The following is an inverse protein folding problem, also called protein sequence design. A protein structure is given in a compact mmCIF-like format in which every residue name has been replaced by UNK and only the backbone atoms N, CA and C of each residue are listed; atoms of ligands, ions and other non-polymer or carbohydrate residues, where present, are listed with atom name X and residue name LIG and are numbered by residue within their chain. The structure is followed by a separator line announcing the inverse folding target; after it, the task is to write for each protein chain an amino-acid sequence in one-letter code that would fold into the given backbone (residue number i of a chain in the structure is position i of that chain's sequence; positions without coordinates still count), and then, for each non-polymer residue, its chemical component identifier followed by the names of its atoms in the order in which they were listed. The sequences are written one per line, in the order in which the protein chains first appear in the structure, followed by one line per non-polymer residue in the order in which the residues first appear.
data_IF_662064773469
#
_entry.id   IF_662064773469
#
_cell.length_a   1.000
_cell.length_b   1.000
_cell.length_c   1.000
_cell.angle_alpha   90.00
_cell.angle_beta   90.00
_cell.angle_gamma   90.00
#
_symmetry.space_group_name_H-M   'P 1'
#
loop_
_entity.id
_entity.type
_entity.pdbx_description
1 polymer ?
#
# COMPACT_ATOMS: atom_id res chain seq x y z
N UNK A 1 -20.66 13.53 -5.90
CA UNK A 1 -20.66 11.96 -5.27
C UNK A 1 -18.68 11.08 -4.91
N UNK A 2 -18.77 11.02 -3.71
CA UNK A 2 -17.47 10.75 -3.52
C UNK A 2 -17.73 9.23 -2.54
N UNK A 3 -18.01 7.76 -3.64
CA UNK A 3 -18.13 6.57 -3.02
C UNK A 3 -16.71 6.17 -2.94
N UNK A 4 -15.88 6.64 -2.34
CA UNK A 4 -14.37 5.40 -2.00
C UNK A 4 -14.69 5.71 -0.67
N UNK A 5 -15.84 4.40 -0.63
CA UNK A 5 -15.34 3.40 0.78
C UNK A 5 -14.45 2.93 0.91
N UNK A 6 -13.10 4.07 1.67
CA UNK A 6 -11.86 3.74 2.00
C UNK A 6 -12.14 2.56 3.18
N UNK A 7 -12.35 1.43 3.00
CA UNK A 7 -12.34 0.29 3.81
C UNK A 7 -11.49 0.16 4.78
N UNK A 8 -12.28 1.25 5.76
CA UNK A 8 -11.66 1.12 7.27
C UNK A 8 -10.15 0.82 7.66
N UNK A 9 -9.17 -0.37 7.45
CA UNK A 9 -8.24 -0.98 7.81
C UNK A 9 -6.66 -1.20 6.89
N UNK A 10 -6.47 -0.03 6.07
CA UNK A 10 -5.61 0.76 6.14
C UNK A 10 -4.55 1.68 6.78
N UNK A 11 -4.22 1.42 7.79
CA UNK A 11 -3.56 2.60 8.58
C UNK A 11 -2.01 2.68 7.50
N UNK A 12 -1.89 3.55 6.91
CA UNK A 12 -0.70 3.61 6.24
C UNK A 12 0.29 4.95 7.15
N UNK A 13 -0.57 4.48 8.52
CA UNK A 13 0.57 5.93 9.59
C UNK A 13 1.45 4.72 9.78
N UNK A 14 3.18 5.24 9.63
CA UNK A 14 4.18 4.38 10.10
C UNK A 14 5.11 3.71 8.77
N UNK A 15 4.68 3.56 7.42
CA UNK A 15 5.50 2.79 6.33
C UNK A 15 6.10 4.40 6.38
N UNK A 16 7.92 4.23 6.73
CA UNK A 16 8.42 4.99 6.41
C UNK A 16 9.39 4.65 5.31
N UNK A 17 8.99 5.25 3.72
CA UNK A 17 10.19 4.90 2.72
C UNK A 17 11.24 5.97 2.40
N UNK A 18 12.04 5.02 2.12
CA UNK A 18 13.15 5.97 1.39
C UNK A 18 13.41 6.12 0.14
N UNK A 19 12.92 7.04 -0.80
CA UNK A 19 13.02 7.47 -1.70
C UNK A 19 14.35 6.72 -2.43
N UNK A 20 15.51 7.03 -2.17
CA UNK A 20 17.05 6.62 -1.93
C UNK A 20 17.13 5.10 -2.35
N UNK A 21 16.27 3.86 -1.58
CA UNK A 21 16.68 2.88 -1.56
C UNK A 21 15.53 2.28 -2.45
N UNK A 22 14.53 2.72 -3.41
CA UNK A 22 13.74 2.22 -3.96
C UNK A 22 12.16 1.95 -3.02
N UNK A 23 11.45 2.94 -3.14
CA UNK A 23 9.98 2.93 -2.66
C UNK A 23 9.66 1.28 -3.04
N UNK A 24 9.53 0.85 -4.12
CA UNK A 24 8.51 -0.11 -4.67
C UNK A 24 8.67 -1.47 -3.70
N UNK A 25 9.72 -1.84 -3.27
CA UNK A 25 10.32 -2.93 -2.93
C UNK A 25 10.10 -2.29 -1.25
N UNK A 26 10.42 -1.58 -0.76
CA UNK A 26 9.79 -0.83 0.52
C UNK A 26 8.16 -1.26 1.19
N UNK A 27 7.48 -0.38 0.01
CA UNK A 27 6.07 -0.21 -0.01
C UNK A 27 5.70 -1.91 0.28
N UNK A 28 5.89 -2.60 -0.79
CA UNK A 28 5.73 -4.48 -1.15
C UNK A 28 6.32 -4.74 0.60
N UNK A 29 7.40 -4.41 0.72
CA UNK A 29 7.69 -5.47 2.16
C UNK A 29 6.71 -4.99 3.48
N UNK A 30 6.74 -3.47 3.28
CA UNK A 30 5.57 -3.26 4.57
C UNK A 30 4.17 -3.66 3.94
N UNK A 31 3.91 -3.83 3.28
CA UNK A 31 2.48 -4.66 2.71
C UNK A 31 2.10 -6.33 3.03
N UNK A 32 3.35 -6.77 2.59
CA UNK A 32 3.60 -7.78 2.76
C UNK A 32 3.40 -8.71 4.38
N UNK A 33 4.71 -7.69 5.32
CA UNK A 33 4.49 -7.56 6.64
C UNK A 33 2.90 -7.60 7.05
N UNK A 34 2.44 -6.61 6.88
CA UNK A 34 1.27 -6.08 7.17
C UNK A 34 -0.26 -7.15 7.00
N UNK A 35 0.01 -7.96 5.86
CA UNK A 35 -0.91 -9.17 5.44
C UNK A 35 -0.59 -10.10 6.60
N UNK A 36 0.82 -10.32 7.00
CA UNK A 36 1.27 -11.65 8.10
C UNK A 36 1.07 -11.34 8.95
N UNK A 37 0.80 -10.05 9.51
CA UNK A 37 0.63 -9.59 10.54
C UNK A 37 -0.61 -9.81 10.74
N UNK A 38 -2.06 -10.37 9.95
CA UNK A 38 -2.84 -10.68 9.89
C UNK A 38 -4.21 -9.42 10.22
N UNK A 39 -3.59 -8.24 9.78
CA UNK A 39 -4.48 -6.83 9.64
C UNK A 39 -4.87 -6.48 8.34
N UNK A 40 -4.50 -7.48 7.52
CA UNK A 40 -4.59 -7.52 5.69
C UNK A 40 -5.28 -9.14 5.70
N UNK A 41 -6.80 -9.51 5.77
CA UNK A 41 -7.02 -10.72 5.34
C UNK A 41 -7.00 -10.94 3.96
N UNK A 42 -6.53 -12.40 3.43
CA UNK A 42 -6.14 -12.20 2.36
C UNK A 42 -7.86 -12.23 2.05
N UNK A 43 -7.65 -11.52 0.37
CA UNK A 43 -8.70 -11.29 -0.38
C UNK A 43 -9.68 -9.97 0.09
N UNK A 44 -9.15 -9.40 1.10
CA UNK A 44 -9.59 -7.42 1.13
C UNK A 44 -8.91 -6.95 0.27
N UNK A 45 -10.29 -6.30 -0.18
CA UNK A 45 -9.75 -4.90 -1.32
C UNK A 45 -8.49 -4.03 -1.01
N UNK A 46 -7.64 -4.29 -1.53
CA UNK A 46 -6.58 -3.43 -1.42
C UNK A 46 -6.85 -1.95 -1.47
N UNK A 47 -6.32 -1.01 -1.56
CA UNK A 47 -7.39 0.48 -1.50
C UNK A 47 -6.31 0.87 -2.74
N UNK A 48 -7.29 1.56 -3.83
CA UNK A 48 -6.52 2.39 -4.81
C UNK A 48 -5.40 2.34 -5.08
N UNK A 49 -4.39 2.30 -5.80
CA UNK A 49 -3.03 2.68 -5.62
C UNK A 49 -2.94 4.68 -6.04
N UNK A 50 -4.52 4.66 -6.60
CA UNK A 50 -4.47 6.25 -6.02
C UNK A 50 -4.48 6.81 -4.49
N UNK A 51 -4.78 6.29 -3.93
CA UNK A 51 -5.45 6.96 -2.54
C UNK A 51 -4.21 6.48 -1.74
N UNK A 52 -3.48 5.11 -2.02
CA UNK A 52 -2.13 4.67 -1.12
C UNK A 52 -1.41 5.71 -1.18
N UNK A 53 -1.21 6.10 -2.81
CA UNK A 53 -0.16 7.24 -2.62
C UNK A 53 -0.27 8.71 -2.16
N UNK A 54 -1.57 8.53 -2.17
CA UNK A 54 -1.66 10.09 -1.76
C UNK A 54 -1.74 9.74 0.05
N UNK A 55 -2.42 8.79 0.35
CA UNK A 55 -1.69 8.80 1.81
C UNK A 55 -0.63 8.84 2.46
N UNK A 56 0.03 7.94 1.82
CA UNK A 56 2.28 7.88 1.95
C UNK A 56 2.29 9.03 1.68
N UNK A 57 1.60 9.90 0.44
CA UNK A 57 2.67 11.26 0.19
C UNK A 57 3.82 10.30 -1.02
N UNK A 58 3.86 9.08 -1.84
CA UNK A 58 4.57 8.97 -2.61
C UNK A 58 4.17 8.59 -4.13
N UNK A 59 4.68 8.58 -5.20
CA UNK A 59 4.16 8.35 -6.29
C UNK A 59 3.31 7.53 -6.45
N UNK A 60 2.56 6.91 -7.65
CA UNK A 60 1.58 6.19 -7.79
C UNK A 60 2.14 5.19 -8.63
N UNK A 61 3.14 5.40 -9.13
CA UNK A 61 4.44 4.66 -10.31
C UNK A 61 4.89 3.79 -9.19
N UNK A 62 5.32 4.08 -7.75
CA UNK A 62 5.78 3.47 -6.86
C UNK A 62 4.67 2.11 -5.93
N UNK A 63 3.90 2.60 -6.06
CA UNK A 63 2.71 2.12 -5.55
C UNK A 63 2.14 1.00 -6.66
N UNK A 64 1.88 1.57 -7.57
CA UNK A 64 1.73 0.52 -8.44
C UNK A 64 2.56 -0.67 -9.13
N UNK A 65 3.82 -0.30 -8.51
CA UNK A 65 5.03 -1.54 -9.03
C UNK A 65 5.48 -2.28 -7.91
N UNK A 66 4.86 -1.73 -6.23
CA UNK A 66 4.69 -2.57 -5.03
C UNK A 66 3.35 -3.62 -5.34
N UNK A 67 2.27 -3.10 -5.40
CA UNK A 67 0.93 -4.03 -6.20
C UNK A 67 1.30 -5.44 -7.09
N UNK A 68 1.86 -4.90 -8.13
CA UNK A 68 2.24 -5.81 -9.37
C UNK A 68 3.69 -6.80 -8.29
N UNK A 69 4.63 -6.35 -7.89
CA UNK A 69 5.13 -7.18 -7.00
C UNK A 69 5.15 -7.85 -5.74
N UNK A 70 3.02 -7.84 -5.27
CA UNK A 70 3.00 -8.83 -4.85
C UNK A 70 1.89 -9.66 -5.09
N UNK A 71 0.90 -9.23 -6.75
CA UNK A 71 0.53 -10.28 -7.13
C UNK A 71 1.68 -11.33 -7.95
N UNK A 72 2.87 -10.76 -8.09
CA UNK A 72 3.63 -11.84 -8.74
C UNK A 72 3.90 -12.79 -7.85
#
# INVERSE_FOLDING_TARGET
MPDSALSIAFNATGIELDPKKGLSAQLYQALRQRVLDGRLNSGSRLPASRDLAAALGVSRNSVVRAYDQLYA
#
